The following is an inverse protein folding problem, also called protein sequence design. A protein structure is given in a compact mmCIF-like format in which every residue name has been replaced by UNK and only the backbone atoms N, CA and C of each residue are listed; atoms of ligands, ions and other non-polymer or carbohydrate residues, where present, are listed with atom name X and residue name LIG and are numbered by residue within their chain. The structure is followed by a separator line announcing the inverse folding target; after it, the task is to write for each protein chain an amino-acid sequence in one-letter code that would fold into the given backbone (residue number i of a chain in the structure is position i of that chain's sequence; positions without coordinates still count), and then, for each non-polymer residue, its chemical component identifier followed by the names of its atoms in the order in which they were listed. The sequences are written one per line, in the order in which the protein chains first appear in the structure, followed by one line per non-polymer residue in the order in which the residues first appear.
data_IF_056276375285
#
_entry.id   IF_056276375285
#
_cell.length_a   1.000
_cell.length_b   1.000
_cell.length_c   1.000
_cell.angle_alpha   90.00
_cell.angle_beta   90.00
_cell.angle_gamma   90.00
#
_symmetry.space_group_name_H-M   'P 1'
#
loop_
_entity.id
_entity.type
_entity.pdbx_description
1 polymer ?
#
# COMPACT_ATOMS: atom_id res chain seq x y z
N UNK A 1 12.65 -24.81 -15.82
CA UNK A 1 11.55 -23.19 -15.94
C UNK A 1 11.14 -23.23 -14.71
N UNK A 2 11.47 -22.07 -13.83
CA UNK A 2 10.74 -21.99 -12.61
C UNK A 2 10.05 -20.75 -13.25
N UNK A 3 8.96 -21.17 -13.98
CA UNK A 3 7.56 -19.99 -14.14
C UNK A 3 6.78 -20.04 -12.67
N UNK A 4 6.96 -19.25 -12.23
CA UNK A 4 6.60 -18.91 -10.49
C UNK A 4 6.54 -17.96 -9.59
N UNK A 5 7.33 -17.03 -9.86
CA UNK A 5 7.71 -15.37 -8.64
C UNK A 5 6.30 -14.70 -9.26
N UNK A 6 4.81 -14.27 -8.44
CA UNK A 6 4.16 -13.44 -9.07
C UNK A 6 5.03 -12.05 -8.89
N UNK A 7 5.36 -11.65 -10.18
CA UNK A 7 6.13 -10.31 -10.56
C UNK A 7 4.99 -9.10 -9.43
N UNK A 8 5.93 -8.50 -8.80
CA UNK A 8 5.67 -7.00 -8.10
C UNK A 8 4.38 -6.24 -8.97
N UNK A 9 3.23 -5.93 -9.16
CA UNK A 9 2.79 -4.73 -10.07
C UNK A 9 2.94 -4.02 -9.85
N UNK A 10 3.20 -3.15 -10.97
CA UNK A 10 3.80 -1.83 -11.23
C UNK A 10 3.21 -0.71 -10.48
N UNK A 11 3.34 0.43 -10.18
CA UNK A 11 2.63 1.45 -9.03
C UNK A 11 1.15 1.42 -9.49
N UNK A 12 0.72 1.94 -10.83
CA UNK A 12 -0.06 2.54 -11.53
C UNK A 12 -1.23 1.56 -11.41
N UNK A 13 -0.65 0.06 -11.72
CA UNK A 13 -1.67 -1.17 -11.48
C UNK A 13 -1.84 -1.84 -10.26
N UNK A 14 -0.68 -1.44 -8.79
CA UNK A 14 -1.36 -1.71 -7.72
C UNK A 14 -2.35 -0.52 -7.07
N UNK A 15 -1.74 0.75 -7.38
CA UNK A 15 -2.84 1.82 -7.05
C UNK A 15 -4.57 1.24 -7.09
N UNK A 16 -4.67 1.00 -8.77
CA UNK A 16 -6.34 0.60 -9.70
C UNK A 16 -6.65 -0.60 -8.61
N UNK A 17 -5.91 -1.36 -8.16
CA UNK A 17 -6.09 -2.21 -7.33
C UNK A 17 -6.46 -2.56 -5.51
N UNK A 18 -5.28 -1.35 -5.15
CA UNK A 18 -5.93 -1.09 -3.61
C UNK A 18 -6.86 -0.18 -3.31
N UNK A 19 -7.12 0.78 -4.85
CA UNK A 19 -7.81 1.66 -4.94
C UNK A 19 -9.41 1.08 -4.76
N UNK A 20 -9.61 -0.21 -5.51
CA UNK A 20 -10.79 -0.82 -5.61
C UNK A 20 -11.35 -1.36 -4.36
N UNK A 21 -10.15 -2.03 -4.04
CA UNK A 21 -10.06 -2.77 -2.09
C UNK A 21 -10.93 -1.50 -1.22
N UNK A 22 -10.29 -0.80 -1.00
CA UNK A 22 -10.06 0.78 -0.69
C UNK A 22 -12.01 1.06 -0.69
N UNK A 23 -12.38 0.88 -2.27
CA UNK A 23 -13.65 0.91 -2.23
C UNK A 23 -14.58 0.16 -1.46
N UNK A 24 -14.35 -1.48 -1.54
CA UNK A 24 -15.19 -2.23 -1.07
C UNK A 24 -14.93 -2.11 0.45
N UNK A 25 -14.07 -1.86 0.97
CA UNK A 25 -13.87 -2.04 2.77
C UNK A 25 -14.58 -0.47 3.21
N UNK A 26 -14.41 0.57 2.36
CA UNK A 26 -15.32 1.86 3.02
C UNK A 26 -17.04 1.16 3.22
N UNK A 27 -17.50 0.75 1.49
CA UNK A 27 -19.01 0.22 1.32
C UNK A 27 -18.97 -0.56 2.84
N UNK A 28 -18.31 -1.24 3.05
CA UNK A 28 -18.53 -2.58 4.14
C UNK A 28 -18.61 -1.65 5.29
N UNK A 29 -17.55 -0.82 5.76
CA UNK A 29 -17.69 -0.24 7.15
C UNK A 29 -18.84 0.95 7.16
N UNK A 30 -19.41 1.53 5.94
CA UNK A 30 -20.26 2.26 5.87
C UNK A 30 -21.75 1.47 6.29
N UNK A 31 -22.04 0.57 4.99
CA UNK A 31 -23.06 -0.85 5.95
C UNK A 31 -23.34 -1.23 7.26
N UNK A 32 -22.03 -1.66 8.05
CA UNK A 32 -21.89 -2.55 8.50
C UNK A 32 -21.08 -1.37 9.62
N UNK A 33 -21.42 -0.97 11.08
CA UNK A 33 -20.25 -0.17 11.82
C UNK A 33 -19.81 -0.94 12.54
N UNK A 34 -20.20 -2.05 13.09
CA UNK A 34 -19.81 -2.67 13.82
C UNK A 34 -18.81 -4.05 13.59
N UNK A 35 -19.07 -4.05 12.00
CA UNK A 35 -17.94 -4.83 11.46
C UNK A 35 -16.63 -4.86 12.08
N UNK A 36 -16.11 -6.10 12.17
CA UNK A 36 -14.78 -6.42 12.49
C UNK A 36 -13.91 -6.75 11.13
N UNK A 37 -12.66 -6.36 10.90
CA UNK A 37 -12.19 -6.68 9.81
C UNK A 37 -11.13 -7.77 10.49
N UNK A 38 -11.26 -8.82 9.94
CA UNK A 38 -10.10 -10.19 10.66
C UNK A 38 -8.86 -10.47 9.82
N UNK A 39 -9.31 -10.34 8.86
CA UNK A 39 -7.89 -10.16 7.87
C UNK A 39 -7.28 -8.88 7.31
N UNK A 40 -7.17 -8.10 7.90
CA UNK A 40 -6.90 -6.24 7.27
C UNK A 40 -5.28 -6.65 8.19
N UNK A 41 -4.37 -7.39 8.78
CA UNK A 41 -3.18 -7.77 8.79
C UNK A 41 -2.69 -8.01 7.30
N UNK A 42 -3.19 -9.01 6.88
CA UNK A 42 -2.90 -10.06 5.32
C UNK A 42 -3.08 -8.59 4.31
N UNK A 43 -4.03 -8.02 4.53
CA UNK A 43 -4.31 -7.07 3.67
C UNK A 43 -3.10 -6.05 3.69
N UNK A 44 -2.23 -5.54 4.66
CA UNK A 44 -1.62 -4.57 4.77
C UNK A 44 -0.06 -5.08 4.08
N UNK A 45 -0.19 -6.57 4.05
CA UNK A 45 1.10 -6.97 3.72
C UNK A 45 0.66 -8.23 2.44
N UNK A 46 -0.19 -7.88 1.96
CA UNK A 46 -0.71 -7.77 0.19
C UNK A 46 0.34 -7.16 -0.64
N UNK A 47 0.65 -7.25 -1.79
CA UNK A 47 2.15 -6.97 -2.31
C UNK A 47 1.79 -5.78 -2.86
N UNK A 48 0.53 -5.25 -3.53
CA UNK A 48 -0.08 -4.12 -3.98
C UNK A 48 -0.31 -3.11 -3.37
N UNK A 49 -0.74 -3.54 -2.04
CA UNK A 49 -0.70 -2.30 -0.87
C UNK A 49 0.66 -2.07 -0.33
N UNK A 50 2.07 -2.59 -0.51
CA UNK A 50 3.47 -2.63 -0.41
C UNK A 50 3.62 -1.52 -1.75
N UNK A 51 3.89 -2.06 -2.60
CA UNK A 51 3.88 -1.11 -3.39
C UNK A 51 3.20 0.26 -3.12
N UNK A 52 2.10 0.58 -3.32
CA UNK A 52 1.48 1.70 -3.35
C UNK A 52 2.21 2.82 -1.81
N UNK A 53 2.46 1.66 -0.73
CA UNK A 53 3.40 2.88 0.41
C UNK A 53 4.98 3.21 0.28
N UNK A 54 5.18 2.01 -0.47
CA UNK A 54 6.54 2.66 -0.75
C UNK A 54 6.72 3.63 -1.87
N UNK A 55 5.72 3.62 -2.94
CA UNK A 55 5.92 4.84 -4.03
C UNK A 55 5.19 6.10 -3.07
N UNK A 56 4.63 6.11 -2.15
CA UNK A 56 3.82 7.52 -1.00
C UNK A 56 5.10 7.69 -0.44
N UNK A 57 6.43 6.39 0.48
CA UNK A 57 7.02 6.78 1.28
C UNK A 57 8.15 7.79 0.05
N UNK A 58 8.73 6.99 -0.75
CA UNK A 58 9.33 6.92 -2.02
C UNK A 58 9.46 8.73 -2.40
N UNK A 59 8.02 8.84 -2.33
CA UNK A 59 7.91 10.59 -2.97
C UNK A 59 7.43 11.81 -2.19
N UNK A 60 7.80 11.65 -0.84
CA UNK A 60 7.82 12.34 0.49
C UNK A 60 9.01 12.97 0.62
N UNK A 61 9.29 14.00 0.40
CA UNK A 61 10.22 15.14 -0.01
C UNK A 61 11.22 15.49 1.63
N UNK A 62 10.72 14.78 2.39
CA UNK A 62 10.67 15.09 3.84
C UNK A 62 10.33 16.25 4.18
N UNK A 63 10.43 16.13 5.98
CA UNK A 63 9.61 17.88 6.93
C UNK A 63 10.72 17.06 7.93
N UNK A 64 11.72 18.24 7.92
CA UNK A 64 13.22 18.95 8.92
C UNK A 64 13.46 16.92 9.81
N UNK A 65 12.84 16.05 9.25
CA UNK A 65 13.39 14.74 9.86
C UNK A 65 13.95 14.42 8.46
N UNK A 66 15.26 13.16 8.91
CA UNK A 66 15.96 12.16 8.03
C UNK A 66 14.52 11.72 7.16
N UNK A 67 14.43 11.95 5.63
CA UNK A 67 13.53 10.47 5.08
C UNK A 67 14.75 9.55 4.87
N UNK A 68 13.84 8.28 4.33
CA UNK A 68 14.37 7.71 3.87
C UNK A 68 15.22 7.35 2.98
N UNK A 69 15.21 8.44 2.30
CA UNK A 69 16.10 9.20 1.31
C UNK A 69 17.33 10.06 1.72
N UNK A 70 18.40 9.20 1.29
CA UNK A 70 19.66 9.57 1.72
C UNK A 70 20.41 10.84 1.72
N UNK A 71 20.07 11.94 2.32
CA UNK A 71 20.89 12.97 2.19
C UNK A 71 21.46 13.20 3.62
N UNK A 72 22.45 13.64 4.24
CA UNK A 72 23.25 14.25 5.45
C UNK A 72 23.01 15.59 4.24
N UNK A 73 23.08 16.77 5.44
CA UNK A 73 23.72 18.30 4.50
C UNK A 73 25.02 18.19 5.30
N UNK A 74 25.64 18.61 4.15
CA UNK A 74 27.23 19.01 4.76
C UNK A 74 27.28 20.18 5.44
#
# INVERSE_FOLDING_TARGET
MNTGEPRWADLDEATVRVRAMQTKLHHWAVSDPDRLFDDVFNLVHDRDFLTVAWGRVKSNKGARTAGVDRRIPA
#
